data_IF_321484580234
#
_entry.id   IF_321484580234
#
_cell.length_a   1.000
_cell.length_b   1.000
_cell.length_c   1.000
_cell.angle_alpha   90.00
_cell.angle_beta   90.00
_cell.angle_gamma   90.00
#
_symmetry.space_group_name_H-M   'P 1'
#
loop_
_entity.id
_entity.type
_entity.pdbx_description
1 polymer ?
#
# COMPACT_ATOMS: atom_id res chain seq x y z
N UNK A 1 -8.38 -8.11 -20.28
CA UNK A 1 -9.81 -7.88 -20.14
C UNK A 1 -10.04 -7.70 -18.42
N UNK A 2 -10.15 -6.17 -18.14
CA UNK A 2 -10.11 -5.60 -16.64
C UNK A 2 -11.50 -6.40 -16.55
N UNK A 3 -11.68 -7.43 -14.81
CA UNK A 3 -12.78 -8.08 -14.28
C UNK A 3 -12.88 -6.73 -13.68
N UNK A 4 -13.73 -6.28 -13.12
CA UNK A 4 -14.30 -5.03 -12.81
C UNK A 4 -14.99 -5.87 -11.34
N UNK A 5 -14.23 -5.19 -9.98
CA UNK A 5 -14.84 -4.93 -8.81
C UNK A 5 -15.81 -4.30 -8.98
N UNK A 6 -17.14 -4.36 -8.33
CA UNK A 6 -18.30 -4.07 -8.37
C UNK A 6 -18.62 -2.65 -9.40
N UNK A 7 -18.20 -2.47 -10.66
CA UNK A 7 -18.87 -1.43 -11.64
C UNK A 7 -18.10 -0.64 -11.18
N UNK A 8 -17.10 -0.03 -10.53
CA UNK A 8 -16.72 1.44 -10.12
C UNK A 8 -15.13 0.52 -10.40
N UNK A 9 -14.17 1.15 -11.38
CA UNK A 9 -13.00 1.48 -11.59
C UNK A 9 -12.18 1.95 -10.39
N UNK A 10 -11.59 1.24 -10.06
CA UNK A 10 -10.12 1.94 -8.97
C UNK A 10 -9.95 3.25 -8.72
N UNK A 11 -10.24 3.87 -8.35
CA UNK A 11 -9.81 5.37 -7.93
C UNK A 11 -8.40 6.00 -9.29
N UNK A 12 -7.58 4.96 -9.15
CA UNK A 12 -6.56 5.58 -10.24
C UNK A 12 -6.40 4.28 -11.39
N UNK A 13 -7.41 3.74 -11.78
CA UNK A 13 -7.84 2.92 -12.97
C UNK A 13 -7.17 3.42 -14.14
N UNK A 14 -6.82 4.78 -13.99
CA UNK A 14 -6.01 5.70 -15.45
C UNK A 14 -4.55 5.46 -15.78
N UNK A 15 -4.28 5.09 -14.29
CA UNK A 15 -2.57 4.80 -13.76
C UNK A 15 -2.61 3.27 -14.23
N UNK A 16 -2.80 2.83 -14.21
CA UNK A 16 -2.65 1.05 -15.08
C UNK A 16 -1.65 0.82 -16.16
N UNK A 17 -1.13 0.10 -15.77
CA UNK A 17 0.39 -0.02 -16.37
C UNK A 17 1.23 0.89 -16.80
N UNK A 18 1.10 1.89 -15.99
CA UNK A 18 1.55 3.32 -15.90
C UNK A 18 2.32 3.59 -14.58
N UNK A 19 3.51 4.14 -14.67
CA UNK A 19 3.77 5.07 -13.34
C UNK A 19 2.97 6.50 -12.87
N UNK A 20 2.79 6.57 -11.41
CA UNK A 20 2.39 7.42 -11.10
C UNK A 20 2.90 9.09 -11.30
N UNK A 21 2.40 9.91 -11.64
CA UNK A 21 3.18 10.71 -12.17
C UNK A 21 4.24 11.53 -11.32
N UNK A 22 5.69 12.02 -11.20
CA UNK A 22 6.57 12.14 -10.44
C UNK A 22 5.88 13.69 -10.07
N UNK A 23 5.18 14.66 -10.51
CA UNK A 23 4.75 16.24 -10.68
C UNK A 23 3.42 15.82 -9.66
N UNK A 24 3.09 14.81 -9.84
CA UNK A 24 1.85 14.50 -8.81
C UNK A 24 2.07 14.06 -8.05
N UNK A 25 3.65 13.76 -7.14
CA UNK A 25 3.62 14.14 -5.88
C UNK A 25 4.24 15.35 -5.32
N UNK A 26 3.42 15.48 -3.72
CA UNK A 26 3.91 16.45 -2.92
C UNK A 26 5.43 16.66 -3.51
N UNK A 27 5.85 18.23 -3.76
CA UNK A 27 7.15 18.76 -3.88
C UNK A 27 7.91 18.47 -2.36
N UNK A 28 8.12 18.40 -1.58
CA UNK A 28 8.63 18.18 -0.32
C UNK A 28 8.95 16.78 -0.77
N UNK A 29 8.44 15.70 -1.06
CA UNK A 29 8.46 14.63 -1.19
C UNK A 29 9.61 13.32 -2.31
N UNK A 30 9.32 14.57 -3.26
CA UNK A 30 9.78 14.15 -5.06
C UNK A 30 11.09 13.73 -5.17
N UNK A 31 12.38 14.56 -4.36
CA UNK A 31 13.02 14.20 -4.28
C UNK A 31 13.83 13.08 -3.51
N UNK A 32 12.82 12.92 -2.41
CA UNK A 32 12.77 11.19 -1.84
C UNK A 32 12.22 10.03 -2.54
N UNK A 33 11.87 10.23 -3.87
CA UNK A 33 11.02 9.27 -4.45
C UNK A 33 11.18 9.46 -6.00
N UNK A 34 12.30 9.85 -6.54
CA UNK A 34 12.63 10.24 -7.74
C UNK A 34 11.99 9.22 -8.79
N UNK A 35 11.54 7.97 -8.63
CA UNK A 35 11.52 6.89 -9.34
C UNK A 35 9.61 6.17 -9.21
N UNK A 36 9.41 7.17 -8.31
CA UNK A 36 7.77 7.38 -8.35
C UNK A 36 7.24 6.49 -7.54
N UNK A 37 5.86 5.83 -8.13
CA UNK A 37 4.80 4.52 -8.10
C UNK A 37 4.22 3.95 -9.08
N UNK A 38 4.91 2.73 -9.82
CA UNK A 38 4.58 1.56 -10.49
C UNK A 38 3.24 1.45 -10.36
N UNK A 39 2.00 1.68 -11.45
CA UNK A 39 0.97 0.83 -11.47
C UNK A 39 0.91 -0.47 -12.17
N UNK A 40 -0.04 -1.81 -11.74
CA UNK A 40 -0.04 -2.99 -12.32
C UNK A 40 -1.39 -2.79 -13.27
N UNK A 41 -1.27 -3.81 -14.24
CA UNK A 41 -2.02 -3.77 -15.67
C UNK A 41 -3.49 -3.45 -14.73
N UNK A 42 -3.83 -3.76 -13.56
CA UNK A 42 -5.14 -3.85 -12.88
C UNK A 42 -5.69 -2.18 -11.68
N UNK A 43 -4.60 -1.45 -12.05
CA UNK A 43 -4.50 -0.04 -11.88
C UNK A 43 -4.27 -0.50 -10.17
N UNK A 44 -3.34 -1.31 -9.36
CA UNK A 44 -2.98 -0.94 -8.48
C UNK A 44 -1.78 -0.25 -8.10
N UNK A 45 -1.73 0.46 -6.98
CA UNK A 45 0.08 0.91 -7.05
C UNK A 45 0.85 -0.30 -6.49
N UNK A 46 1.90 -0.16 -6.76
CA UNK A 46 3.45 -1.20 -6.59
C UNK A 46 4.33 -0.25 -5.41
N UNK A 47 4.01 -0.93 -4.35
CA UNK A 47 5.17 -0.13 -3.21
C UNK A 47 6.65 -1.01 -3.13
N UNK A 48 6.44 -2.41 -3.98
CA UNK A 48 7.58 -2.60 -3.53
C UNK A 48 8.77 -2.39 -3.21
N UNK A 49 9.40 -1.61 -3.75
CA UNK A 49 10.36 -0.67 -4.41
C UNK A 49 10.67 -0.12 -2.50
N UNK A 50 9.68 0.61 -1.86
CA UNK A 50 9.62 1.12 -0.38
C UNK A 50 9.62 0.28 0.33
N UNK A 51 9.19 -1.24 0.57
CA UNK A 51 8.81 -1.77 1.30
C UNK A 51 10.43 -2.13 1.98
N UNK A 52 10.03 -1.83 3.63
CA UNK A 52 11.32 -2.76 4.64
C UNK A 52 11.18 -3.94 4.99
N UNK A 53 9.81 -4.70 5.09
CA UNK A 53 9.26 -5.40 5.45
C UNK A 53 8.13 -6.04 4.85
N UNK A 54 7.70 -7.35 4.58
CA UNK A 54 6.67 -8.17 3.92
C UNK A 54 6.69 -9.37 5.22
N UNK A 55 5.13 -9.52 5.51
CA UNK A 55 4.26 -10.45 6.56
C UNK A 55 3.10 -11.11 5.49
N UNK A 56 2.92 -12.07 6.07
CA UNK A 56 1.61 -12.57 6.07
C UNK A 56 0.84 -12.72 7.15
N UNK A 57 -0.32 -12.64 7.11
CA UNK A 57 -1.41 -12.43 8.24
C UNK A 57 -2.84 -13.27 7.86
N UNK A 58 -3.53 -13.97 8.85
CA UNK A 58 -4.92 -14.26 8.74
C UNK A 58 -5.72 -12.59 8.62
N UNK A 59 -6.56 -11.98 8.02
CA UNK A 59 -7.21 -10.85 8.09
C UNK A 59 -7.99 -10.45 9.16
N UNK A 60 -8.64 -9.68 9.63
CA UNK A 60 -9.16 -9.25 10.97
C UNK A 60 -10.32 -8.71 10.02
N UNK A 61 -11.80 -8.42 11.74
CA UNK A 61 -12.61 -7.29 10.93
C UNK A 61 -12.10 -5.65 10.85
N UNK A 62 -11.07 -5.40 11.21
CA UNK A 62 -10.33 -4.07 10.88
C UNK A 62 -9.24 -3.90 10.72
N UNK A 63 -8.61 -2.68 10.07
CA UNK A 63 -7.43 -2.17 9.86
C UNK A 63 -6.55 -2.64 11.25
N UNK A 64 -7.07 -1.99 12.06
CA UNK A 64 -6.44 -1.85 13.60
C UNK A 64 -5.56 -3.39 13.89
N UNK A 65 -6.94 -4.49 13.68
CA UNK A 65 -6.36 -6.01 13.72
C UNK A 65 -5.46 -5.99 13.09
N UNK A 66 -5.50 -5.91 11.68
CA UNK A 66 -4.28 -6.35 10.69
C UNK A 66 -3.10 -5.49 10.85
N UNK A 67 -2.86 -4.90 11.25
CA UNK A 67 -1.45 -3.93 11.99
C UNK A 67 -1.22 -4.52 12.95
N UNK A 68 -1.87 -4.79 13.72
CA UNK A 68 -1.22 -5.43 15.35
C UNK A 68 -1.04 -7.07 15.19
N UNK A 69 -1.62 -7.37 14.25
CA UNK A 69 -1.25 -8.58 13.77
C UNK A 69 0.14 -8.83 12.71
N UNK A 70 0.32 -7.96 11.54
CA UNK A 70 1.40 -7.34 11.26
C UNK A 70 2.38 -6.78 11.88
N UNK A 71 2.56 -6.08 12.77
CA UNK A 71 4.02 -5.63 13.70
C UNK A 71 4.20 -7.51 14.81
N UNK A 72 3.06 -8.10 14.73
CA UNK A 72 3.48 -9.16 15.80
C UNK A 72 4.44 -10.04 14.75
N UNK A 73 4.03 -10.56 13.45
CA UNK A 73 4.07 -11.07 12.22
C UNK A 73 5.48 -10.62 12.05
N UNK A 74 5.87 -9.25 12.24
CA UNK A 74 7.35 -9.07 11.60
C UNK A 74 8.32 -8.59 12.56
N UNK A 75 7.75 -8.88 13.82
CA UNK A 75 8.86 -8.95 15.07
C UNK A 75 8.62 -7.89 15.64
N UNK A 76 7.90 -6.93 16.05
CA UNK A 76 7.50 -5.37 16.25
C UNK A 76 6.49 -5.74 17.33
N UNK A 77 6.90 -5.30 18.83
CA UNK A 77 5.76 -4.96 20.06
C UNK A 77 6.45 -4.00 20.90
N UNK A 78 5.82 -3.54 22.01
CA UNK A 78 6.22 -2.41 22.65
C UNK A 78 7.44 -2.23 23.04
N UNK A 79 8.57 -2.89 23.34
CA UNK A 79 9.86 -2.88 23.16
C UNK A 79 10.59 -2.46 21.94
N UNK A 80 10.17 -3.40 20.84
CA UNK A 80 11.11 -2.73 19.82
C UNK A 80 9.45 -2.35 18.80
N UNK A 81 9.44 -1.42 19.03
CA UNK A 81 8.03 -0.57 18.12
C UNK A 81 8.40 -0.25 16.65
N UNK A 82 7.49 -0.99 15.53
CA UNK A 82 7.59 -0.68 14.27
C UNK A 82 7.70 0.80 14.04
N UNK A 83 8.71 1.25 12.95
CA UNK A 83 9.02 2.43 13.01
C UNK A 83 7.92 3.38 12.74
N UNK A 84 8.17 4.63 13.22
CA UNK A 84 6.96 5.51 13.33
C UNK A 84 6.35 6.11 12.27
N UNK A 85 7.24 6.81 11.44
CA UNK A 85 7.39 7.07 9.94
C UNK A 85 7.35 6.03 8.95
N UNK A 86 6.64 4.73 9.04
CA UNK A 86 5.99 3.59 8.19
C UNK A 86 4.91 3.42 8.51
N UNK A 87 4.29 2.36 7.57
CA UNK A 87 2.68 2.09 7.42
C UNK A 87 2.62 0.82 6.82
N UNK A 88 1.66 -0.02 7.27
CA UNK A 88 1.47 -1.54 6.91
C UNK A 88 0.40 -1.11 5.56
N UNK A 89 0.73 -1.40 4.37
CA UNK A 89 -0.41 -1.72 2.96
C UNK A 89 -0.69 -2.52 3.09
N UNK A 90 -1.86 -3.00 2.33
CA UNK A 90 -2.44 -4.27 2.72
C UNK A 90 -2.39 -4.09 0.85
N UNK A 91 -1.85 -4.97 0.46
CA UNK A 91 -1.39 -5.35 -0.96
C UNK A 91 -2.80 -6.01 -1.73
N UNK A 92 -2.36 -6.35 -3.19
CA UNK A 92 -3.87 -6.99 -3.64
C UNK A 92 -3.87 -8.38 -3.52
N UNK A 93 -2.87 -9.05 -2.96
CA UNK A 93 -2.50 -10.88 -2.35
C UNK A 93 -3.62 -10.77 -0.82
N UNK A 94 -4.47 -10.90 -0.52
CA UNK A 94 -5.45 -10.82 0.56
C UNK A 94 -4.51 -11.51 1.67
N UNK A 95 -4.23 -10.77 2.82
CA UNK A 95 -3.15 -10.87 4.27
C UNK A 95 -1.92 -10.47 3.82
N UNK A 96 -1.22 -10.35 2.53
CA UNK A 96 -0.04 -9.89 2.49
C UNK A 96 -0.24 -8.24 2.43
N UNK A 97 1.07 -8.44 3.64
CA UNK A 97 1.82 -6.62 4.07
C UNK A 97 2.77 -6.27 3.66
N UNK A 98 2.81 -5.22 3.34
CA UNK A 98 4.33 -4.63 2.99
C UNK A 98 4.37 -3.40 3.65
N UNK A 99 5.21 -3.23 4.99
CA UNK A 99 5.42 -1.88 5.26
C UNK A 99 6.46 -1.15 4.61
N UNK A 100 5.82 -0.09 4.57
CA UNK A 100 6.49 0.82 3.79
C UNK A 100 5.94 2.28 4.38
N UNK A 101 7.27 3.59 3.77
CA UNK A 101 6.88 4.44 4.24
C UNK A 101 5.65 5.49 4.18
N UNK A 102 5.07 6.24 5.07
CA UNK A 102 3.89 6.50 5.31
C UNK A 102 3.53 7.49 4.56
N UNK A 103 4.40 8.73 3.71
CA UNK A 103 4.39 9.78 3.23
C UNK A 103 4.09 9.29 1.60
N UNK A 104 4.78 8.07 1.29
CA UNK A 104 4.38 7.77 -0.20
C UNK A 104 3.23 7.14 -0.38
N UNK A 105 2.85 6.42 1.05
CA UNK A 105 1.49 5.64 1.05
C UNK A 105 0.41 6.33 0.99
N UNK A 106 0.56 8.23 1.52
CA UNK A 106 -0.73 9.09 1.80
C UNK A 106 -0.51 9.79 0.45
N UNK A 107 0.62 9.96 -0.24
CA UNK A 107 0.63 10.95 -1.68
C UNK A 107 0.10 10.06 -2.84
N UNK A 108 0.36 8.90 -2.57
CA UNK A 108 -0.56 7.90 -3.67
C UNK A 108 -2.11 7.01 -3.00
N UNK A 109 -2.81 8.50 -3.29
CA UNK A 109 -4.48 7.81 -2.33
C UNK A 109 -4.60 6.63 -3.34
N UNK A 110 -4.82 5.40 -2.71
CA UNK A 110 -5.61 4.40 -3.54
C UNK A 110 -6.66 3.61 -2.84
N UNK A 111 -7.86 3.15 -3.57
CA UNK A 111 -8.09 1.98 -2.64
C UNK A 111 -7.78 0.81 -2.58
N UNK A 112 -6.96 0.42 -1.60
CA UNK A 112 -5.97 -0.68 -1.09
C UNK A 112 -6.94 -1.78 -1.34
N UNK A 113 -6.33 -3.19 -0.98
CA UNK A 113 -7.09 -4.19 -1.00
C UNK A 113 -8.16 -4.57 0.18
N UNK A 114 -8.10 -3.76 0.52
CA UNK A 114 -9.70 -4.07 2.03
C UNK A 114 -10.77 -3.42 1.21
N UNK A 115 -10.35 -1.90 0.43
CA UNK A 115 -11.80 -1.60 0.08
C UNK A 115 -12.76 -1.92 -0.98
N UNK A 116 -11.98 -2.92 -1.66
CA UNK A 116 -13.15 -4.00 -2.27
C UNK A 116 -13.61 -4.98 -1.83
N UNK A 117 -13.44 -5.33 -0.51
CA UNK A 117 -14.12 -6.56 0.35
C UNK A 117 -15.12 -6.53 0.76
N UNK A 118 -15.70 -5.85 0.69
CA UNK A 118 -17.48 -6.20 1.05
C UNK A 118 -18.45 -5.42 0.32
#
# INVERSE_FOLDING_TARGET
MVKSANGRMPINGKFAGRMYPLESLPVGIRSKYPHSVPFNHAGFPDFTRYAIKNVRIELGRTRGIDFARADRAAGYDRANPRPGNYTWHHYQDSGYMQLIPTDIHAAVKHTGGIATGR
#
